data_IF_992831593261
#
_entry.id   IF_992831593261
#
_cell.length_a   1.000
_cell.length_b   1.000
_cell.length_c   1.000
_cell.angle_alpha   90.00
_cell.angle_beta   90.00
_cell.angle_gamma   90.00
#
_symmetry.space_group_name_H-M   'P 1'
#
loop_
_entity.id
_entity.type
_entity.pdbx_description
1 polymer ?
#
# COMPACT_ATOMS: atom_id res chain seq x y z
N UNK A 1 -61.92 65.83 6.92
CA UNK A 1 -60.58 65.40 6.94
C UNK A 1 -59.82 64.21 7.21
N UNK A 2 -60.38 63.34 6.18
CA UNK A 2 -60.26 61.84 6.45
C UNK A 2 -59.02 61.38 5.52
N UNK A 3 -58.26 60.61 6.19
CA UNK A 3 -56.65 60.12 6.20
C UNK A 3 -57.44 58.62 5.98
N UNK A 4 -57.46 58.27 4.62
CA UNK A 4 -57.91 56.68 4.30
C UNK A 4 -56.49 56.02 4.56
N UNK A 5 -55.98 54.95 5.27
CA UNK A 5 -55.01 54.38 5.07
C UNK A 5 -55.30 52.84 4.48
N UNK A 6 -54.24 52.54 3.30
CA UNK A 6 -54.91 51.46 2.45
C UNK A 6 -53.83 50.57 3.09
N UNK A 7 -53.67 49.28 2.83
CA UNK A 7 -53.53 48.19 3.62
C UNK A 7 -53.02 47.44 2.48
N UNK A 8 -51.66 47.23 2.43
CA UNK A 8 -51.20 46.26 0.96
C UNK A 8 -51.10 45.14 1.92
N UNK A 9 -51.76 44.04 1.04
CA UNK A 9 -51.26 42.43 1.52
C UNK A 9 -50.59 41.97 0.76
N UNK A 10 -49.38 41.83 1.06
CA UNK A 10 -48.31 40.61 0.15
C UNK A 10 -49.00 39.54 0.34
N UNK A 11 -49.30 38.79 -0.54
CA UNK A 11 -49.30 37.31 -0.73
C UNK A 11 -47.77 36.75 -1.52
N UNK A 12 -47.46 35.95 -0.10
CA UNK A 12 -45.91 35.75 -0.69
C UNK A 12 -45.78 34.32 -1.05
N UNK A 13 -45.82 34.17 -2.23
CA UNK A 13 -45.83 32.84 -2.83
C UNK A 13 -44.48 31.92 -2.43
N UNK A 14 -44.35 31.51 -1.84
CA UNK A 14 -44.09 30.69 -1.24
C UNK A 14 -43.99 28.86 -2.57
N UNK A 15 -42.95 28.96 -3.54
CA UNK A 15 -41.99 28.30 -4.23
C UNK A 15 -41.37 27.30 -3.25
N UNK A 16 -41.87 26.27 -2.62
CA UNK A 16 -41.24 24.87 -2.48
C UNK A 16 -40.61 24.45 -3.57
N UNK A 17 -39.46 24.12 -4.01
CA UNK A 17 -39.28 23.61 -4.66
C UNK A 17 -38.49 21.90 -4.53
N UNK A 18 -39.74 21.35 -4.28
CA UNK A 18 -39.72 19.64 -4.26
C UNK A 18 -38.11 19.82 -5.00
N UNK A 19 -36.85 19.40 -4.66
CA UNK A 19 -36.23 18.78 -5.52
C UNK A 19 -36.53 17.25 -5.27
N UNK A 20 -37.11 16.94 -5.81
CA UNK A 20 -36.89 15.01 -5.82
C UNK A 20 -35.79 14.21 -5.54
N UNK A 21 -35.02 14.26 -4.45
CA UNK A 21 -33.90 13.41 -4.05
C UNK A 21 -34.09 12.16 -4.79
N UNK A 22 -33.23 12.33 -5.99
CA UNK A 22 -32.82 10.50 -6.54
C UNK A 22 -32.33 10.11 -5.37
N UNK A 23 -32.88 8.77 -5.18
CA UNK A 23 -31.99 8.32 -3.83
C UNK A 23 -30.73 8.02 -4.36
N UNK A 24 -29.73 8.52 -4.66
CA UNK A 24 -28.22 8.08 -4.54
C UNK A 24 -27.59 7.99 -2.73
N UNK A 25 -27.36 7.12 -2.99
CA UNK A 25 -26.43 6.72 -1.77
C UNK A 25 -25.72 7.58 -1.42
N UNK A 26 -25.44 8.36 -0.45
CA UNK A 26 -25.14 9.11 0.52
C UNK A 26 -23.32 9.20 0.34
N UNK A 27 -22.84 10.14 -0.59
CA UNK A 27 -21.23 10.09 -1.18
C UNK A 27 -20.43 9.23 0.02
N UNK A 28 -19.79 8.33 -0.34
CA UNK A 28 -19.15 7.85 0.87
C UNK A 28 -18.22 8.71 1.45
N UNK A 29 -17.61 8.73 2.34
CA UNK A 29 -17.15 10.03 3.39
C UNK A 29 -15.62 9.35 4.01
N UNK A 30 -14.25 9.42 3.14
CA UNK A 30 -13.09 8.75 4.05
C UNK A 30 -13.07 8.85 5.63
N UNK A 31 -12.51 7.84 6.00
CA UNK A 31 -11.79 8.12 7.68
C UNK A 31 -10.95 8.01 7.72
N UNK A 32 -9.77 7.81 6.51
CA UNK A 32 -8.49 7.34 6.60
C UNK A 32 -7.90 8.62 5.52
N UNK A 33 -6.87 8.84 5.58
CA UNK A 33 -6.06 9.51 4.48
C UNK A 33 -5.79 8.54 3.47
N UNK A 34 -4.91 7.60 4.66
CA UNK A 34 -4.79 6.23 3.36
C UNK A 34 -5.91 5.24 3.46
N UNK A 35 -6.64 5.20 1.89
CA UNK A 35 -7.05 4.00 1.36
C UNK A 35 -7.22 2.10 1.86
N UNK A 36 -5.67 2.27 1.35
CA UNK A 36 -5.58 0.56 1.82
C UNK A 36 -5.73 0.58 3.26
N UNK A 37 -5.21 1.53 4.38
CA UNK A 37 -5.50 1.18 5.93
C UNK A 37 -7.25 0.88 6.07
N UNK A 38 -7.73 2.25 5.20
CA UNK A 38 -9.57 1.82 5.64
C UNK A 38 -9.95 0.31 5.19
N UNK A 39 -9.67 0.03 4.00
CA UNK A 39 -9.87 -1.14 3.73
C UNK A 39 -9.61 -2.25 4.26
N UNK A 40 -8.59 -2.40 5.05
CA UNK A 40 -7.79 -3.57 5.34
C UNK A 40 -8.56 -3.69 6.93
N UNK A 41 -8.82 -2.24 7.68
CA UNK A 41 -9.32 -2.03 9.33
C UNK A 41 -10.91 -2.35 8.60
N UNK A 42 -11.75 -2.31 7.65
CA UNK A 42 -12.85 -2.73 7.33
C UNK A 42 -13.22 -4.54 6.48
N UNK A 43 -11.68 -5.02 6.77
CA UNK A 43 -11.39 -6.43 6.32
C UNK A 43 -11.60 -6.64 4.62
N UNK A 44 -11.19 -5.45 4.04
CA UNK A 44 -11.87 -5.60 2.49
C UNK A 44 -10.91 -6.03 2.21
N UNK A 45 -10.83 -6.52 0.75
CA UNK A 45 -9.74 -7.03 0.36
C UNK A 45 -8.84 -5.46 -1.11
N UNK A 46 -7.64 -5.31 -0.99
CA UNK A 46 -6.48 -4.10 -1.65
C UNK A 46 -6.65 -4.71 -2.85
N UNK A 47 -6.84 -4.04 -4.14
CA UNK A 47 -6.60 -3.90 -5.14
C UNK A 47 -5.13 -3.14 -5.83
N UNK A 48 -4.22 -3.72 -6.52
CA UNK A 48 -3.12 -2.92 -6.23
C UNK A 48 -2.81 -3.55 -8.24
N UNK A 49 -2.13 -2.21 -9.05
CA UNK A 49 -1.37 -2.29 -10.02
C UNK A 49 0.20 -1.64 -9.87
N UNK A 50 0.83 -2.09 -10.57
CA UNK A 50 2.61 -1.62 -10.65
C UNK A 50 2.95 -0.55 -11.55
N UNK A 51 3.76 0.55 -11.53
CA UNK A 51 4.35 1.53 -12.84
C UNK A 51 5.49 1.65 -11.79
N UNK A 52 6.48 1.69 -13.16
CA UNK A 52 7.60 1.84 -12.73
C UNK A 52 8.75 3.39 -14.31
N UNK A 53 8.73 4.05 -13.87
CA UNK A 53 9.57 5.30 -14.14
C UNK A 53 8.79 5.78 -14.66
N UNK A 54 7.54 6.24 -14.27
CA UNK A 54 6.75 7.02 -14.99
C UNK A 54 6.49 8.49 -13.94
N UNK A 55 6.02 9.59 -14.24
CA UNK A 55 5.84 11.52 -13.86
C UNK A 55 4.06 11.50 -13.78
N UNK A 56 3.98 12.88 -14.19
CA UNK A 56 3.31 13.84 -13.72
C UNK A 56 1.66 13.41 -14.91
N UNK A 57 1.93 12.40 -16.19
CA UNK A 57 0.69 12.06 -16.89
C UNK A 57 0.07 10.86 -16.24
N UNK A 58 1.20 10.07 -16.33
CA UNK A 58 0.40 9.08 -16.07
C UNK A 58 -0.12 8.80 -14.16
N UNK A 59 0.47 9.84 -13.60
CA UNK A 59 -0.29 9.95 -11.98
C UNK A 59 -1.57 10.85 -12.44
N UNK A 60 -1.55 11.23 -13.23
CA UNK A 60 -3.28 12.40 -13.62
C UNK A 60 -4.20 11.07 -13.63
N UNK A 61 -3.75 9.77 -15.17
CA UNK A 61 -4.16 8.81 -15.71
C UNK A 61 -4.64 8.06 -14.31
N UNK A 62 -4.16 7.74 -13.66
CA UNK A 62 -4.43 7.06 -12.76
C UNK A 62 -4.84 7.13 -11.35
N UNK A 63 -5.41 8.50 -10.76
CA UNK A 63 -5.76 9.26 -9.82
C UNK A 63 -7.11 8.30 -9.41
N UNK A 64 -7.63 8.03 -10.78
CA UNK A 64 -9.68 8.28 -10.59
C UNK A 64 -9.37 6.56 -11.31
N UNK A 65 -8.25 5.66 -11.41
CA UNK A 65 -8.39 4.17 -11.86
C UNK A 65 -9.35 3.31 -10.92
N UNK A 66 -9.37 2.21 -11.21
CA UNK A 66 -10.07 1.06 -10.50
C UNK A 66 -9.31 0.50 -9.09
N UNK A 67 -8.29 0.88 -8.97
CA UNK A 67 -7.42 0.61 -7.93
C UNK A 67 -7.08 0.79 -7.02
N UNK A 68 -6.98 0.04 -5.83
CA UNK A 68 -6.99 1.29 -4.87
C UNK A 68 -5.64 1.69 -3.88
N UNK A 69 -4.47 0.88 -4.95
CA UNK A 69 -3.01 0.98 -4.58
C UNK A 69 -2.76 1.00 -6.09
N UNK A 70 -1.25 1.66 -5.62
CA UNK A 70 -0.48 1.61 -6.96
C UNK A 70 1.00 1.19 -6.09
N UNK A 71 1.44 0.60 -6.38
CA UNK A 71 3.06 0.06 -6.34
C UNK A 71 3.91 0.73 -7.15
N UNK A 72 4.17 2.11 -6.79
CA UNK A 72 5.74 2.33 -7.73
C UNK A 72 6.94 1.92 -7.30
N UNK A 73 7.38 0.92 -8.30
CA UNK A 73 8.84 0.07 -8.47
C UNK A 73 10.23 1.06 -8.67
N UNK A 74 10.97 1.53 -7.46
CA UNK A 74 12.49 1.81 -7.83
C UNK A 74 13.50 0.90 -7.70
N UNK A 75 12.90 -0.55 -6.94
CA UNK A 75 13.72 -1.88 -7.02
C UNK A 75 14.73 -2.29 -7.93
N UNK A 76 14.41 -2.32 -9.32
CA UNK A 76 14.43 -2.57 -10.39
C UNK A 76 14.81 -1.32 -11.65
N UNK A 77 15.08 -0.14 -10.88
CA UNK A 77 15.05 0.97 -11.86
C UNK A 77 15.82 2.13 -11.64
N UNK A 78 16.09 3.50 -12.41
CA UNK A 78 16.73 4.35 -11.74
C UNK A 78 15.73 4.86 -10.73
N UNK A 79 16.86 5.28 -9.81
CA UNK A 79 16.42 6.18 -8.90
C UNK A 79 15.92 7.70 -9.05
N UNK A 80 14.78 7.81 -8.93
CA UNK A 80 14.40 9.25 -9.52
C UNK A 80 12.97 9.79 -8.64
N UNK A 81 13.87 10.03 -7.57
CA UNK A 81 12.72 11.21 -6.66
C UNK A 81 11.87 11.93 -7.17
N UNK A 82 12.21 13.15 -7.84
CA UNK A 82 11.77 14.06 -8.74
C UNK A 82 10.22 13.73 -9.81
N UNK A 83 11.14 12.48 -10.30
CA UNK A 83 9.61 12.07 -11.61
C UNK A 83 8.87 11.27 -10.17
N UNK A 84 9.17 10.79 -9.36
CA UNK A 84 7.91 10.50 -8.15
C UNK A 84 7.23 11.63 -7.98
N UNK A 85 8.14 12.40 -7.42
CA UNK A 85 7.08 13.38 -6.99
C UNK A 85 6.42 14.36 -8.23
N UNK A 86 6.73 14.34 -9.62
CA UNK A 86 5.85 14.66 -10.24
C UNK A 86 4.36 13.63 -10.76
N UNK A 87 4.63 12.39 -10.49
CA UNK A 87 3.48 11.49 -10.43
C UNK A 87 2.59 11.32 -9.24
N UNK A 88 3.02 11.93 -7.54
CA UNK A 88 2.01 12.27 -6.83
C UNK A 88 1.55 13.50 -6.87
N UNK A 89 2.14 14.51 -7.68
CA UNK A 89 1.48 15.59 -7.94
C UNK A 89 -0.15 15.34 -9.13
N UNK A 90 0.75 14.50 -10.02
CA UNK A 90 -0.17 14.35 -11.40
C UNK A 90 -1.61 13.40 -10.34
N UNK A 91 -1.58 12.73 -9.61
CA UNK A 91 -2.71 11.35 -9.09
C UNK A 91 -3.41 12.54 -8.20
N UNK A 92 -2.84 13.83 -7.11
CA UNK A 92 -3.70 14.82 -6.69
C UNK A 92 -4.10 15.86 -7.78
N UNK A 93 -3.80 16.17 -8.88
CA UNK A 93 -4.09 16.99 -10.10
C UNK A 93 -5.60 16.34 -11.04
N UNK A 94 -5.17 15.06 -10.88
CA UNK A 94 -6.38 13.89 -11.49
C UNK A 94 -7.05 14.08 -10.89
N UNK A 95 -7.75 14.43 -9.49
CA UNK A 95 -9.12 14.58 -8.65
C UNK A 95 -8.84 13.33 -7.81
N UNK A 96 -9.98 13.81 -6.84
CA UNK A 96 -10.10 12.18 -5.49
C UNK A 96 -10.57 11.41 -6.60
N UNK A 97 -10.00 9.87 -5.83
CA UNK A 97 -10.98 8.77 -5.70
C UNK A 97 -12.40 8.85 -5.98
N UNK A 98 -13.24 7.92 -6.56
CA UNK A 98 -14.19 7.47 -6.52
C UNK A 98 -14.59 7.49 -5.11
N UNK A 99 -14.17 6.70 -3.65
CA UNK A 99 -14.46 7.06 -2.58
C UNK A 99 -13.96 8.37 -2.03
N UNK A 100 -13.66 9.36 -2.79
CA UNK A 100 -13.48 10.35 -2.13
C UNK A 100 -11.98 11.12 -1.27
N UNK A 101 -11.11 9.73 -1.27
CA UNK A 101 -9.94 9.74 -1.07
C UNK A 101 -9.28 10.63 -2.25
N UNK A 102 -7.81 11.28 -1.55
CA UNK A 102 -7.60 12.51 -2.07
C UNK A 102 -6.53 11.86 -3.23
N UNK A 103 -6.11 11.05 -2.99
CA UNK A 103 -5.45 10.11 -3.93
C UNK A 103 -5.44 8.08 -3.85
N UNK A 104 -5.39 7.60 -4.81
CA UNK A 104 -5.48 5.96 -4.56
C UNK A 104 -3.88 5.98 -3.64
N UNK A 105 -3.42 4.72 -2.72
CA UNK A 105 -2.45 4.63 -1.74
C UNK A 105 -1.40 4.54 -2.66
N UNK A 106 -0.13 5.09 -2.35
CA UNK A 106 0.82 4.83 -3.64
C UNK A 106 2.37 4.01 -2.33
N UNK A 107 2.32 2.81 -2.53
CA UNK A 107 3.61 2.29 -1.89
C UNK A 107 4.59 2.19 -2.66
N UNK A 108 5.80 2.61 -2.73
CA UNK A 108 7.46 2.73 -3.32
C UNK A 108 8.04 1.40 -2.31
N UNK A 109 8.42 0.34 -3.96
CA UNK A 109 9.32 -0.44 -3.81
C UNK A 109 10.95 0.11 -3.65
N UNK A 110 11.35 0.12 -2.75
CA UNK A 110 12.52 0.32 -2.33
C UNK A 110 13.76 0.18 -2.95
N UNK A 111 14.32 0.81 -3.57
CA UNK A 111 15.68 0.64 -4.18
C UNK A 111 16.97 0.34 -2.68
N UNK A 112 16.39 0.38 -1.74
CA UNK A 112 17.28 -0.32 -0.48
C UNK A 112 16.78 -1.79 -0.07
N UNK A 113 18.08 -2.30 -0.09
CA UNK A 113 17.96 -3.69 0.57
C UNK A 113 18.27 -4.26 2.06
N UNK A 114 16.87 -4.99 2.35
CA UNK A 114 17.25 -4.99 3.87
C UNK A 114 18.48 -6.46 4.20
N UNK A 115 19.44 -5.98 3.45
CA UNK A 115 20.60 -6.70 4.02
C UNK A 115 20.67 -7.44 5.12
N UNK A 116 20.85 -5.76 6.00
CA UNK A 116 21.45 -5.99 7.11
C UNK A 116 21.05 -4.60 8.08
N UNK A 117 20.97 -4.08 9.37
CA UNK A 117 20.93 -2.93 9.80
C UNK A 117 21.93 -1.78 9.31
N UNK A 118 22.37 -2.24 8.78
CA UNK A 118 23.81 -1.15 8.48
C UNK A 118 23.36 -0.35 7.18
N UNK A 119 23.26 -1.61 5.96
CA UNK A 119 22.54 -1.38 4.97
C UNK A 119 21.64 -0.29 4.99
N UNK A 120 20.26 -0.61 5.59
CA UNK A 120 19.33 0.02 5.96
C UNK A 120 19.39 1.25 6.57
N UNK A 121 20.57 1.69 7.81
CA UNK A 121 20.76 2.64 8.29
C UNK A 121 22.15 3.76 7.47
N UNK A 122 22.73 3.08 6.52
CA UNK A 122 23.40 4.07 5.58
C UNK A 122 22.62 4.90 4.37
N UNK A 123 21.48 4.01 4.38
CA UNK A 123 20.43 4.50 2.68
C UNK A 123 19.35 4.90 3.34
N UNK A 124 19.18 5.27 4.48
CA UNK A 124 17.91 5.71 5.56
C UNK A 124 17.40 7.27 4.93
N UNK A 125 18.40 7.95 4.03
CA UNK A 125 17.97 9.28 3.80
C UNK A 125 17.32 8.89 2.19
N UNK A 126 17.86 7.82 1.61
CA UNK A 126 16.83 7.38 0.15
C UNK A 126 14.93 7.48 0.85
N UNK A 127 15.17 6.43 1.97
CA UNK A 127 13.85 6.62 2.56
C UNK A 127 13.45 7.79 2.81
N UNK A 128 13.43 8.84 3.34
CA UNK A 128 13.57 9.71 3.65
C UNK A 128 12.96 11.03 2.33
N UNK A 129 13.58 10.71 1.50
CA UNK A 129 13.47 11.48 -0.02
C UNK A 129 12.43 10.75 -0.43
N UNK A 130 11.78 9.64 -0.37
CA UNK A 130 11.42 9.09 -1.06
C UNK A 130 9.39 9.15 -0.44
N UNK A 131 9.79 9.32 0.85
CA UNK A 131 8.43 9.75 1.98
C UNK A 131 8.21 11.01 1.74
N UNK A 132 9.31 12.00 1.76
CA UNK A 132 9.27 13.37 1.58
C UNK A 132 8.39 13.63 -0.31
N UNK A 133 8.45 12.92 -0.84
CA UNK A 133 7.45 12.59 -2.15
C UNK A 133 5.74 12.71 -1.59
N UNK A 134 5.91 12.63 -0.79
CA UNK A 134 3.39 12.19 0.04
C UNK A 134 3.55 10.70 -0.32
N UNK A 135 4.24 10.16 -0.92
CA UNK A 135 3.84 8.23 -0.59
C UNK A 135 3.12 8.34 0.61
N UNK A 136 2.31 6.89 0.66
CA UNK A 136 1.50 6.57 1.60
C UNK A 136 2.11 5.46 2.25
N UNK A 137 3.22 4.88 1.51
CA UNK A 137 3.99 3.71 2.53
C UNK A 137 5.05 3.38 1.64
N UNK A 138 5.70 2.33 2.03
CA UNK A 138 6.93 1.42 1.34
C UNK A 138 7.44 0.12 1.53
N UNK A 139 7.75 -0.61 0.88
CA UNK A 139 8.58 -1.41 0.98
C UNK A 139 10.27 -1.78 0.75
N UNK A 140 10.37 -2.75 1.98
CA UNK A 140 11.42 -3.07 1.88
C UNK A 140 12.11 -4.46 1.39
N UNK A 141 12.77 -3.98 0.32
CA UNK A 141 12.93 -5.34 -0.45
C UNK A 141 14.14 -6.45 0.28
N UNK A 142 14.24 -7.91 -0.19
CA UNK A 142 15.23 -8.06 0.86
C UNK A 142 15.31 -7.91 1.94
N UNK A 143 14.60 -8.42 2.79
CA UNK A 143 14.03 -8.32 4.36
C UNK A 143 14.60 -9.08 4.79
N UNK A 144 16.11 -9.71 5.70
CA UNK A 144 16.63 -10.58 5.81
C UNK A 144 17.32 -10.95 7.23
N UNK A 145 16.94 -9.81 8.10
CA UNK A 145 16.54 -10.01 9.34
C UNK A 145 15.98 -8.98 10.23
N UNK A 146 15.49 -9.32 11.22
CA UNK A 146 14.78 -8.60 12.34
C UNK A 146 15.68 -7.40 12.51
N UNK A 147 16.74 -7.07 12.44
CA UNK A 147 17.61 -5.24 13.00
C UNK A 147 17.41 -4.63 11.43
N UNK A 148 17.28 -4.92 10.60
CA UNK A 148 17.34 -4.62 9.32
C UNK A 148 15.79 -3.89 9.26
N UNK A 149 14.74 -4.69 9.74
CA UNK A 149 13.50 -4.47 9.32
C UNK A 149 12.79 -3.08 10.44
N UNK A 150 13.73 -3.52 11.54
CA UNK A 150 13.69 -2.39 12.91
C UNK A 150 14.24 -1.07 12.50
N UNK A 151 15.35 -1.18 11.86
CA UNK A 151 15.74 0.17 11.06
C UNK A 151 15.10 0.70 9.83
N UNK A 152 14.50 -0.32 9.50
CA UNK A 152 13.53 0.27 8.19
C UNK A 152 12.20 1.37 9.09
N UNK A 153 11.67 0.76 10.11
CA UNK A 153 10.82 1.08 10.35
C UNK A 153 11.01 2.44 11.42
N UNK A 154 12.20 2.77 11.75
CA UNK A 154 13.24 3.53 12.59
C UNK A 154 13.22 5.00 11.32
N UNK A 155 13.89 4.35 10.20
CA UNK A 155 13.86 5.61 9.03
C UNK A 155 12.44 5.78 8.47
N UNK A 156 11.62 5.54 8.77
CA UNK A 156 10.32 5.92 8.65
C UNK A 156 9.62 6.95 9.54
N UNK A 157 9.95 7.16 10.55
CA UNK A 157 9.45 7.52 11.73
C UNK A 157 10.22 9.18 12.01
N UNK A 158 9.22 10.41 12.65
CA UNK A 158 10.15 10.86 13.20
C UNK A 158 11.11 11.24 14.31
N UNK A 159 11.63 11.94 14.69
CA UNK A 159 12.69 12.06 16.23
C UNK A 159 11.80 12.55 17.56
N UNK A 160 11.09 11.93 17.42
CA UNK A 160 10.22 12.16 19.02
C UNK A 160 9.50 11.19 19.25
N UNK A 161 9.10 10.82 20.75
CA UNK A 161 8.55 9.52 21.43
C UNK A 161 6.93 10.25 21.35
N UNK A 162 6.28 8.88 21.45
CA UNK A 162 4.91 8.70 21.35
C UNK A 162 4.74 8.09 22.13
N UNK A 163 3.75 8.54 23.16
CA UNK A 163 3.84 8.64 24.78
C UNK A 163 2.08 7.57 24.70
N UNK A 164 1.81 8.38 23.49
CA UNK A 164 0.31 7.44 22.89
C UNK A 164 0.13 5.68 22.60
N UNK A 165 1.03 5.72 21.63
CA UNK A 165 1.58 4.11 21.80
C UNK A 165 2.21 2.66 22.91
N UNK A 166 1.93 3.65 24.09
CA UNK A 166 2.25 2.55 25.21
C UNK A 166 3.45 1.34 24.90
N UNK A 167 4.36 1.53 24.43
CA UNK A 167 5.46 0.51 24.07
C UNK A 167 4.66 -0.46 22.87
N UNK A 168 4.13 0.00 22.15
CA UNK A 168 3.69 -1.03 20.89
C UNK A 168 5.06 -0.99 20.22
N UNK A 169 5.96 0.29 20.03
CA UNK A 169 7.02 0.40 19.67
C UNK A 169 8.32 -0.29 20.10
N UNK A 170 7.80 -1.07 20.91
CA UNK A 170 8.90 -1.93 22.14
C UNK A 170 10.25 -2.22 20.88
N UNK A 171 11.39 -1.99 21.23
CA UNK A 171 12.45 -2.81 20.37
C UNK A 171 12.76 -2.00 19.01
N UNK A 172 12.22 -0.66 18.54
CA UNK A 172 12.19 -0.17 17.77
C UNK A 172 13.56 0.90 17.99
N UNK A 173 14.51 1.70 17.40
CA UNK A 173 15.30 2.74 17.25
C UNK A 173 14.68 3.68 17.34
N UNK A 174 14.86 5.13 18.02
CA UNK A 174 14.53 6.33 17.59
C UNK A 174 14.14 6.50 16.11
N UNK A 175 13.69 7.09 15.70
CA UNK A 175 13.26 7.49 14.35
C UNK A 175 14.03 8.59 13.88
N UNK A 176 14.45 8.82 12.66
CA UNK A 176 15.28 9.47 11.70
C UNK A 176 14.74 10.21 10.83
N UNK A 177 14.01 10.45 10.97
CA UNK A 177 13.38 11.60 10.01
C UNK A 177 13.38 13.06 10.36
N UNK A 178 13.86 13.70 10.17
CA UNK A 178 14.28 14.96 10.07
C UNK A 178 13.19 16.16 10.29
N UNK A 179 13.12 17.38 10.53
CA UNK A 179 11.62 18.17 10.82
C UNK A 179 12.18 19.28 9.34
N UNK A 180 11.49 19.53 8.44
CA UNK A 180 11.37 20.16 6.78
C UNK A 180 10.84 18.70 5.85
N UNK A 181 11.27 17.44 6.02
CA UNK A 181 10.95 16.38 5.30
C UNK A 181 9.04 16.58 4.92
N UNK A 182 8.20 17.07 5.45
CA UNK A 182 7.25 16.85 5.91
C UNK A 182 6.86 18.39 4.40
N UNK A 183 7.39 18.94 4.45
CA UNK A 183 6.51 20.36 3.36
C UNK A 183 6.05 19.88 2.44
N UNK A 184 6.66 19.47 1.38
CA UNK A 184 5.78 18.83 0.41
C UNK A 184 4.90 17.70 0.42
N UNK A 185 4.98 16.58 1.51
CA UNK A 185 4.20 15.61 1.48
C UNK A 185 2.86 15.68 1.94
N UNK A 186 2.89 16.62 3.07
CA UNK A 186 1.72 17.74 3.72
C UNK A 186 0.60 17.94 2.64
N UNK A 187 1.32 19.22 1.22
CA UNK A 187 0.86 19.21 0.65
C UNK A 187 0.12 18.07 -0.34
N UNK A 188 0.58 16.85 -0.71
CA UNK A 188 0.43 15.68 -1.38
C UNK A 188 -1.22 14.98 -0.45
N UNK A 189 -0.82 15.10 0.63
CA UNK A 189 -1.85 14.75 2.08
C UNK A 189 -3.31 15.73 1.93
N UNK A 190 -2.93 17.06 1.93
CA UNK A 190 -3.94 17.86 1.72
C UNK A 190 -4.15 18.18 3.29
N UNK A 191 -3.15 17.76 4.27
CA UNK A 191 -3.32 18.48 5.51
C UNK A 191 -2.03 19.47 6.35
N UNK A 192 -1.86 20.09 6.89
CA UNK A 192 -1.11 20.94 7.16
C UNK A 192 0.29 19.94 8.22
N UNK A 193 1.45 20.68 8.17
CA UNK A 193 2.57 20.24 8.12
C UNK A 193 3.09 19.55 9.25
N UNK A 194 1.90 20.14 10.93
CA UNK A 194 2.27 19.63 11.84
C UNK A 194 1.11 18.14 11.87
N UNK A 195 0.01 18.05 11.74
CA UNK A 195 -0.61 16.98 11.25
C UNK A 195 0.07 15.86 10.26
N UNK A 196 0.96 16.38 9.53
CA UNK A 196 1.50 15.40 8.45
C UNK A 196 2.66 14.47 9.36
N UNK A 197 3.16 15.54 10.58
CA UNK A 197 4.44 14.91 11.54
C UNK A 197 3.51 14.08 12.75
N UNK A 198 2.61 14.10 12.92
CA UNK A 198 1.72 13.45 13.55
C UNK A 198 1.11 12.08 13.12
N UNK A 199 0.55 12.19 12.07
CA UNK A 199 0.27 10.96 11.55
C UNK A 199 0.73 10.23 10.65
N UNK A 200 1.91 10.94 10.15
CA UNK A 200 3.17 9.96 9.37
C UNK A 200 3.95 8.83 10.06
N UNK A 201 3.31 8.40 10.78
CA UNK A 201 3.93 6.74 11.70
C UNK A 201 2.96 5.57 11.78
N UNK A 202 3.89 4.61 11.26
CA UNK A 202 3.55 2.68 10.80
C UNK A 202 2.54 2.59 11.28
N UNK A 203 1.27 2.52 10.70
CA UNK A 203 -0.05 1.69 11.05
C UNK A 203 0.32 0.19 11.03
N UNK A 204 0.21 -0.74 11.92
CA UNK A 204 -0.82 -0.94 12.56
C UNK A 204 -0.29 -0.55 14.19
N UNK A 205 1.25 -0.56 14.69
CA UNK A 205 2.30 -0.03 15.51
C UNK A 205 1.20 0.92 15.98
N UNK A 206 0.93 2.48 15.41
CA UNK A 206 0.26 3.41 15.66
C UNK A 206 -0.90 3.50 15.10
N UNK A 207 -1.78 3.19 16.02
CA UNK A 207 -3.31 3.14 15.31
C UNK A 207 -3.92 4.34 14.80
N UNK A 208 -3.37 5.26 15.01
CA UNK A 208 -3.77 6.95 14.15
C UNK A 208 -2.58 7.28 12.70
N UNK A 209 -1.78 5.81 12.64
CA UNK A 209 -0.76 5.92 11.84
C UNK A 209 -1.33 6.23 10.24
N UNK A 210 -0.79 6.91 9.13
CA UNK A 210 -1.99 6.90 8.05
C UNK A 210 -0.49 6.32 6.90
N UNK A 211 1.06 5.99 7.51
CA UNK A 211 2.38 4.90 6.84
C UNK A 211 1.74 3.56 6.59
N UNK A 212 1.72 2.99 5.67
CA UNK A 212 1.94 1.25 6.10
C UNK A 212 3.26 1.20 5.46
N UNK A 213 3.80 -0.21 6.15
CA UNK A 213 5.04 0.00 5.55
C UNK A 213 4.59 -1.84 5.59
N UNK A 214 5.80 -2.59 4.35
CA UNK A 214 5.68 -3.68 4.13
C UNK A 214 7.15 -4.11 3.85
N UNK A 215 7.14 -5.81 3.91
CA UNK A 215 8.32 -6.38 3.75
C UNK A 215 8.17 -7.16 2.01
N UNK A 216 9.40 -7.42 1.70
CA UNK A 216 9.37 -8.74 0.37
C UNK A 216 10.31 -9.59 0.87
N UNK A 217 9.88 -10.85 1.22
CA UNK A 217 10.75 -12.02 1.90
C UNK A 217 10.79 -12.83 0.47
N UNK A 218 11.99 -13.31 -0.35
CA UNK A 218 12.54 -13.20 -1.19
C UNK A 218 13.54 -13.99 -1.50
N UNK A 219 14.14 -14.33 -0.57
CA UNK A 219 15.93 -14.99 -0.56
C UNK A 219 15.75 -16.25 0.40
N UNK A 220 16.60 -17.32 0.69
CA UNK A 220 16.86 -18.45 1.77
C UNK A 220 17.30 -17.55 3.11
N UNK A 221 17.49 -16.38 2.86
CA UNK A 221 18.09 -15.29 4.38
C UNK A 221 16.84 -15.09 4.87
N UNK A 222 16.05 -14.40 4.13
CA UNK A 222 14.77 -14.38 4.87
C UNK A 222 14.00 -15.78 4.79
N UNK A 223 13.89 -16.24 4.27
CA UNK A 223 13.37 -17.72 4.54
C UNK A 223 13.63 -18.26 5.76
N UNK A 224 15.02 -18.52 6.15
CA UNK A 224 16.16 -18.67 7.48
C UNK A 224 15.15 -18.10 8.39
N UNK A 225 15.00 -16.47 8.63
CA UNK A 225 14.91 -15.62 9.58
C UNK A 225 13.37 -15.07 9.48
N UNK A 226 12.24 -15.70 9.11
CA UNK A 226 11.43 -15.17 8.97
C UNK A 226 10.29 -15.32 9.84
N UNK A 227 10.25 -15.36 10.75
CA UNK A 227 9.31 -15.50 12.43
C UNK A 227 9.99 -14.37 13.09
N UNK A 228 11.30 -14.06 13.06
CA UNK A 228 12.04 -12.84 13.83
C UNK A 228 11.65 -11.90 13.00
N UNK A 229 11.95 -11.52 11.49
CA UNK A 229 11.37 -10.27 10.78
C UNK A 229 9.78 -10.29 10.81
N UNK A 230 9.15 -11.33 10.67
CA UNK A 230 7.28 -10.64 11.03
C UNK A 230 6.75 -10.26 12.20
N UNK A 231 7.96 -10.58 13.43
CA UNK A 231 7.43 -10.08 15.24
C UNK A 231 7.57 -8.65 14.76
N UNK A 232 8.36 -8.04 13.77
CA UNK A 232 8.85 -6.41 14.16
C UNK A 232 7.92 -5.56 13.98
N UNK A 233 7.74 -5.18 14.88
CA UNK A 233 6.33 -4.29 15.17
C UNK A 233 6.67 -2.83 14.21
N UNK A 234 5.09 -2.71 13.61
CA UNK A 234 4.96 -1.46 12.29
C UNK A 234 4.99 -1.79 10.68
N UNK A 235 4.64 -3.77 10.90
CA UNK A 235 5.12 -3.88 8.93
C UNK A 235 3.42 -4.44 9.28
N UNK A 236 2.46 -3.87 7.96
CA UNK A 236 1.65 -4.54 7.80
C UNK A 236 1.09 -5.67 6.69
N UNK A 237 2.22 -5.71 6.01
CA UNK A 237 1.85 -6.56 4.67
C UNK A 237 3.06 -6.88 3.77
N UNK A 238 3.04 -7.83 3.60
CA UNK A 238 4.09 -8.49 2.74
C UNK A 238 4.31 -9.51 1.17
N UNK A 239 5.28 -9.48 0.87
CA UNK A 239 5.04 -10.19 -0.22
C UNK A 239 6.31 -11.04 -0.48
N UNK A 240 6.01 -12.50 -0.91
CA UNK A 240 6.67 -13.49 -1.31
C UNK A 240 7.13 -13.15 -2.46
N UNK A 241 8.56 -12.35 -2.77
CA UNK A 241 8.85 -12.50 -4.29
C UNK A 241 9.56 -13.84 -4.66
N UNK A 242 8.66 -14.60 -5.95
CA UNK A 242 9.11 -15.94 -6.30
C UNK A 242 10.06 -15.66 -7.33
N UNK A 243 11.00 -14.79 -7.77
CA UNK A 243 11.78 -14.77 -8.72
C UNK A 243 13.09 -15.08 -8.20
N UNK A 244 13.42 -13.84 -6.66
CA UNK A 244 14.53 -14.06 -6.10
C UNK A 244 14.50 -14.80 -5.88
N UNK A 245 13.66 -15.48 -5.08
CA UNK A 245 13.66 -16.71 -3.82
C UNK A 245 13.59 -18.24 -4.87
N UNK A 246 13.82 -18.38 -6.42
CA UNK A 246 13.87 -19.15 -7.40
C UNK A 246 15.52 -19.00 -7.52
N UNK A 247 15.79 -17.87 -7.65
CA UNK A 247 17.26 -17.58 -7.87
C UNK A 247 18.22 -17.77 -6.67
N UNK A 248 17.57 -17.90 -5.59
CA UNK A 248 18.16 -17.63 -4.25
C UNK A 248 18.45 -19.41 -3.84
N UNK A 249 17.50 -19.87 -4.17
CA UNK A 249 16.97 -21.26 -3.53
C UNK A 249 17.53 -22.62 -4.71
N UNK A 250 17.50 -22.39 -5.86
CA UNK A 250 17.70 -22.81 -7.14
C UNK A 250 19.01 -22.64 -7.83
N UNK A 251 19.76 -21.52 -8.13
CA UNK A 251 20.73 -21.32 -8.40
C UNK A 251 20.91 -20.82 -10.32
N UNK A 252 21.59 -20.41 -10.46
CA UNK A 252 21.79 -20.43 -12.14
C UNK A 252 21.24 -21.81 -12.79
N UNK A 253 21.24 -22.75 -12.68
CA UNK A 253 20.99 -24.18 -13.54
C UNK A 253 19.45 -24.06 -13.66
N UNK A 254 18.45 -23.76 -12.30
CA UNK A 254 16.96 -23.82 -12.44
C UNK A 254 16.86 -22.89 -13.85
N UNK A 255 17.67 -21.59 -13.49
CA UNK A 255 17.13 -20.32 -14.56
C UNK A 255 17.12 -20.91 -16.00
N UNK A 256 18.19 -21.40 -16.33
CA UNK A 256 19.05 -21.69 -17.52
C UNK A 256 17.67 -23.32 -18.02
N UNK A 257 16.89 -23.74 -16.97
CA UNK A 257 16.03 -24.73 -17.76
C UNK A 257 14.87 -24.11 -17.36
N UNK A 258 14.18 -22.81 -17.90
CA UNK A 258 13.27 -22.61 -18.04
C UNK A 258 12.42 -21.76 -16.25
N UNK A 259 13.27 -22.08 -15.56
CA UNK A 259 12.77 -21.75 -14.35
C UNK A 259 12.71 -20.49 -13.62
N UNK A 260 12.72 -19.39 -14.82
CA UNK A 260 12.63 -18.00 -14.70
C UNK A 260 11.42 -17.25 -14.10
N UNK A 261 11.26 -16.40 -14.44
CA UNK A 261 10.07 -14.83 -14.80
C UNK A 261 8.81 -15.86 -14.56
N UNK A 262 8.45 -16.78 -15.36
CA UNK A 262 7.27 -17.80 -15.56
C UNK A 262 6.84 -18.67 -14.38
N UNK A 263 7.90 -18.98 -12.97
CA UNK A 263 7.48 -19.68 -12.21
C UNK A 263 6.55 -18.53 -11.03
N UNK A 264 6.49 -17.49 -11.63
CA UNK A 264 5.90 -16.18 -10.85
C UNK A 264 4.32 -16.16 -10.82
N UNK A 265 3.84 -16.81 -11.59
CA UNK A 265 2.51 -16.68 -12.65
C UNK A 265 1.65 -17.50 -11.67
N UNK A 266 2.18 -18.29 -10.93
CA UNK A 266 1.03 -19.04 -10.22
C UNK A 266 0.87 -20.30 -11.41
N UNK A 267 1.15 -20.59 -12.05
CA UNK A 267 1.26 -21.95 -12.87
C UNK A 267 1.41 -22.95 -12.55
N UNK A 268 0.87 -23.10 -11.40
CA UNK A 268 0.67 -24.08 -10.50
C UNK A 268 2.18 -25.48 -10.69
N UNK A 269 3.11 -24.99 -11.12
CA UNK A 269 4.63 -26.01 -11.36
C UNK A 269 4.80 -26.62 -12.59
N UNK A 270 4.40 -26.21 -13.78
CA UNK A 270 4.25 -26.68 -14.78
C UNK A 270 4.99 -25.68 -15.42
N UNK A 271 5.69 -25.88 -17.05
CA UNK A 271 6.17 -25.18 -17.98
C UNK A 271 4.95 -24.94 -18.82
N UNK A 272 5.19 -23.99 -19.72
CA UNK A 272 3.91 -23.96 -20.80
C UNK A 272 3.94 -24.87 -21.90
N UNK A 273 4.59 -25.52 -21.62
CA UNK A 273 4.79 -27.34 -22.38
C UNK A 273 3.97 -27.98 -21.37
N UNK A 274 3.62 -27.98 -20.34
CA UNK A 274 2.95 -28.72 -19.15
C UNK A 274 3.74 -30.11 -18.37
N UNK A 275 5.35 -29.61 -18.41
CA UNK A 275 6.46 -30.35 -17.61
C UNK A 275 6.53 -29.95 -16.29
N UNK A 276 6.58 -31.07 -15.33
CA UNK A 276 7.08 -30.51 -14.58
C UNK A 276 7.90 -29.74 -13.97
N UNK A 277 8.12 -28.53 -13.10
CA UNK A 277 8.99 -27.87 -12.94
C UNK A 277 10.17 -28.01 -11.85
N UNK A 278 11.06 -28.59 -12.49
CA UNK A 278 12.14 -28.87 -11.23
C UNK A 278 12.24 -27.81 -10.23
N UNK A 279 12.12 -28.33 -8.75
CA UNK A 279 12.13 -28.01 -7.44
C UNK A 279 11.20 -26.60 -6.93
N UNK A 280 9.86 -27.33 -7.66
CA UNK A 280 8.75 -26.01 -7.01
C UNK A 280 8.63 -26.84 -5.73
N UNK A 281 8.28 -27.79 -5.48
CA UNK A 281 8.23 -28.32 -3.92
C UNK A 281 9.06 -27.98 -2.78
N UNK A 282 10.33 -27.08 -3.05
CA UNK A 282 11.05 -25.89 -2.52
C UNK A 282 10.05 -24.44 -2.52
N UNK A 283 10.05 -24.08 -3.77
CA UNK A 283 9.34 -22.96 -3.50
C UNK A 283 7.66 -22.69 -3.15
N UNK A 284 7.27 -23.82 -2.99
CA UNK A 284 6.23 -24.34 -2.09
C UNK A 284 5.80 -24.01 -0.93
N UNK A 285 6.95 -24.32 -0.31
CA UNK A 285 7.65 -24.75 0.91
C UNK A 285 7.99 -23.53 1.74
N UNK A 286 8.65 -22.68 0.50
CA UNK A 286 9.25 -21.59 0.76
C UNK A 286 8.09 -20.54 1.00
N UNK A 287 7.20 -20.40 0.40
CA UNK A 287 6.30 -19.88 0.09
C UNK A 287 4.85 -20.20 1.23
N UNK A 288 4.60 -21.50 1.70
CA UNK A 288 3.77 -21.51 2.63
C UNK A 288 4.28 -21.27 3.85
N UNK A 289 5.74 -21.36 4.22
CA UNK A 289 6.19 -21.06 5.50
C UNK A 289 6.42 -19.44 5.72
N UNK A 290 6.58 -18.86 4.19
CA UNK A 290 6.83 -16.88 4.55
C UNK A 290 5.31 -16.71 4.69
N UNK A 291 4.44 -17.43 4.12
CA UNK A 291 2.70 -16.79 3.86
C UNK A 291 2.12 -17.23 5.51
N UNK A 292 2.86 -18.30 6.23
CA UNK A 292 2.18 -18.93 7.99
C UNK A 292 3.03 -17.97 9.02
N UNK A 293 4.03 -17.27 8.55
CA UNK A 293 4.89 -16.76 9.37
C UNK A 293 4.03 -14.98 9.35
N UNK A 294 4.04 -14.87 8.10
CA UNK A 294 3.05 -13.59 8.12
C UNK A 294 2.00 -13.68 8.83
N UNK A 295 0.87 -14.24 8.32
CA UNK A 295 -0.37 -14.91 8.91
C UNK A 295 -0.29 -14.63 10.82
N UNK A 296 0.57 -15.36 11.64
CA UNK A 296 0.95 -15.74 12.70
C UNK A 296 0.82 -14.77 13.12
N UNK A 297 1.39 -13.57 12.60
CA UNK A 297 2.01 -11.65 13.31
C UNK A 297 1.28 -10.58 12.11
N UNK A 298 0.00 -11.47 11.92
CA UNK A 298 -0.79 -10.38 11.50
C UNK A 298 -0.77 -9.23 10.95
N UNK A 299 0.59 -9.95 9.89
CA UNK A 299 0.80 -9.28 8.32
C UNK A 299 0.01 -9.91 6.92
N UNK A 300 -0.59 -8.89 6.85
CA UNK A 300 -1.41 -9.28 5.28
C UNK A 300 -0.18 -9.86 4.24
N UNK A 301 -0.67 -10.70 3.86
CA UNK A 301 -0.10 -11.46 2.32
C UNK A 301 -0.75 -10.86 1.34
N UNK A 302 0.46 -10.56 0.68
CA UNK A 302 -0.08 -10.09 -0.90
C UNK A 302 0.43 -11.30 -1.99
N UNK A 303 -0.64 -11.73 -2.82
CA UNK A 303 -0.67 -12.71 -3.66
C UNK A 303 -1.40 -12.19 -4.80
N UNK A 304 -0.88 -12.57 -6.13
CA UNK A 304 -1.43 -12.30 -7.58
C UNK A 304 -2.63 -12.90 -7.77
N UNK A 305 -3.58 -12.23 -8.07
CA UNK A 305 -4.80 -12.87 -8.56
C UNK A 305 -5.42 -12.73 -9.49
N UNK A 306 -6.56 -13.55 -10.05
CA UNK A 306 -6.90 -13.64 -10.95
C UNK A 306 -8.43 -13.85 -11.36
N UNK A 307 -9.37 -14.19 -12.33
CA UNK A 307 -10.89 -14.18 -12.02
C UNK A 307 -11.14 -15.60 -11.50
N UNK A 308 -10.40 -16.35 -11.57
CA UNK A 308 -10.05 -17.80 -11.16
C UNK A 308 -9.94 -18.19 -9.78
N UNK A 309 -8.49 -17.45 -9.36
CA UNK A 309 -8.67 -17.66 -8.18
C UNK A 309 -9.13 -17.16 -7.13
N UNK A 310 -9.83 -15.74 -7.39
CA UNK A 310 -9.34 -14.56 -6.80
C UNK A 310 -10.57 -15.18 -5.37
N UNK A 311 -11.61 -15.30 -5.22
CA UNK A 311 -12.90 -15.95 -4.15
C UNK A 311 -11.64 -17.04 -3.11
N UNK A 312 -11.44 -17.70 -3.59
CA UNK A 312 -10.21 -18.66 -2.72
C UNK A 312 -9.75 -17.84 -2.43
N UNK A 313 -8.55 -17.09 -2.62
CA UNK A 313 -7.57 -16.47 -2.22
C UNK A 313 -7.87 -15.18 -0.81
N UNK A 314 -8.93 -14.45 -1.62
CA UNK A 314 -9.86 -14.01 -0.37
C UNK A 314 -10.72 -14.74 1.48
N UNK A 315 -11.10 -15.96 0.05
CA UNK A 315 -11.47 -16.92 1.79
C UNK A 315 -10.18 -17.73 2.46
N UNK A 316 -9.12 -17.39 2.07
CA UNK A 316 -7.47 -17.65 2.61
C UNK A 316 -7.41 -16.99 3.41
N UNK A 317 -7.94 -15.68 3.37
CA UNK A 317 -7.38 -14.00 4.24
C UNK A 317 -5.86 -13.65 3.63
N UNK A 318 -6.27 -13.78 2.10
CA UNK A 318 -5.16 -12.77 1.25
C UNK A 318 -5.95 -11.23 1.03
N UNK A 319 -5.58 -10.69 1.47
CA UNK A 319 -5.95 -9.16 1.57
C UNK A 319 -5.74 -8.17 0.43
N UNK A 320 -4.36 -8.61 0.02
CA UNK A 320 -3.48 -7.77 -0.65
C UNK A 320 -3.65 -8.26 -2.25
N UNK A 321 -4.21 -7.75 -3.11
CA UNK A 321 -4.05 -8.96 -4.42
C UNK A 321 -3.07 -8.49 -5.72
N UNK A 322 -2.32 -8.56 -6.31
CA UNK A 322 -1.09 -8.04 -7.16
C UNK A 322 -1.60 -8.16 -8.96
N UNK A 323 -1.54 -6.98 -10.02
CA UNK A 323 -2.08 -7.33 -10.77
C UNK A 323 -3.28 -7.28 -11.38
N UNK A 324 -4.41 -6.24 -10.89
CA UNK A 324 -5.79 -6.70 -10.93
C UNK A 324 -6.28 -5.92 -11.98
N UNK A 325 -6.94 -6.85 -12.99
CA UNK A 325 -7.69 -6.11 -14.25
C UNK A 325 -8.77 -5.98 -13.67
N UNK A 326 -9.74 -4.63 -14.46
CA UNK A 326 -11.52 -4.19 -13.95
C UNK A 326 -12.45 -5.41 -13.75
N UNK A 327 -12.10 -6.39 -13.77
CA UNK A 327 -13.06 -7.51 -14.12
C UNK A 327 -12.59 -8.28 -12.75
N UNK A 328 -11.42 -8.85 -12.31
CA UNK A 328 -11.32 -8.90 -11.21
C UNK A 328 -11.23 -8.25 -9.94
N UNK A 329 -11.01 -6.85 -10.27
CA UNK A 329 -11.59 -5.89 -8.94
C UNK A 329 -13.14 -6.12 -9.01
N UNK A 330 -13.74 -5.68 -10.17
CA UNK A 330 -15.58 -5.69 -9.75
C UNK A 330 -15.86 -7.21 -8.86
N UNK A 331 -15.55 -8.06 -9.41
CA UNK A 331 -15.61 -9.84 -9.10
C UNK A 331 -15.72 -9.46 -7.60
N UNK A 332 -14.19 -9.01 -6.96
CA UNK A 332 -14.00 -9.21 -5.86
C UNK A 332 -14.88 -8.01 -4.93
N UNK A 333 -14.65 -7.03 -5.37
CA UNK A 333 -15.83 -5.86 -4.49
C UNK A 333 -17.34 -6.34 -4.55
N UNK A 334 -17.98 -7.86 -5.60
CA UNK A 334 -19.33 -7.89 -5.74
C UNK A 334 -18.87 -9.04 -4.49
N UNK A 335 -18.61 -9.78 -4.59
CA UNK A 335 -18.08 -10.87 -3.58
C UNK A 335 -17.82 -10.31 -1.93
N UNK A 336 -17.25 -9.79 -2.13
CA UNK A 336 -17.31 -8.94 -0.56
C UNK A 336 -18.15 -8.40 0.00
N UNK A 337 -19.03 -7.58 -0.91
CA UNK A 337 -20.34 -6.93 -0.85
C UNK A 337 -19.58 -5.20 -0.45
N UNK A 338 -18.72 -4.87 -0.72
CA UNK A 338 -18.04 -3.94 -0.39
C UNK A 338 -18.57 -2.45 -0.55
N UNK A 339 -18.65 -1.83 0.62
CA UNK A 339 -19.38 -0.17 0.45
C UNK A 339 -18.69 0.68 -0.06
N UNK A 340 -17.49 0.57 0.47
CA UNK A 340 -16.10 1.69 -0.28
C UNK A 340 -16.39 1.44 -1.89
N UNK A 341 -16.52 3.02 -2.68
CA UNK A 341 -16.85 2.84 -3.77
C UNK A 341 -14.51 2.55 -4.54
N UNK A 342 -14.34 2.27 -6.11
CA UNK A 342 -12.80 2.63 -6.06
C UNK A 342 -12.68 4.09 -6.06
#
# INVERSE_FOLDING_TARGET
MNRIALAASLIGVLFVSMLEAQGGNPAYRPKRINKMIELLEAGQPVYDVSVQGVGYEEGKKLAQSHVDMIQYIMEHGPFEPMLLRQFMQGLVDGGPTKSGHRTPTVIVNLPVLGLDETSVRVNHWVIEQVLSAGVHGLMLCHARNAEAVRMFVASARYQFERAELKGADKGIPEGLRGSGSQTYASRIWGISGTEYIERADPWPMNPKGELILSLKMEDKYALANVDEITKVPGIAWGEWGPGDQSMSLMGLEYLKKGGSDEAHAGSGGFTPEGLPRIGVEKLDSARARIMAAMKANHIFPLHSSSLDNLTRLIDAGIMVTHGTSVEVTNKGRAYTKRQMPY
#
